data_IF_236207600973
#
_entry.id   IF_236207600973
#
_cell.length_a   1.000
_cell.length_b   1.000
_cell.length_c   1.000
_cell.angle_alpha   90.00
_cell.angle_beta   90.00
_cell.angle_gamma   90.00
#
_symmetry.space_group_name_H-M   'P 1'
#
loop_
_entity.id
_entity.type
_entity.pdbx_description
1 polymer ?
#
# COMPACT_ATOMS: atom_id res chain seq x y z
N UNK A 1 -34.98 29.49 38.00
CA UNK A 1 -33.84 28.66 38.55
C UNK A 1 -34.38 27.25 38.10
N UNK A 2 -33.59 26.81 36.91
CA UNK A 2 -33.80 25.77 35.81
C UNK A 2 -32.08 25.47 35.06
N UNK A 3 -31.23 24.99 35.40
CA UNK A 3 -30.27 24.20 34.49
C UNK A 3 -30.91 23.59 34.00
N UNK A 4 -30.51 23.80 32.70
CA UNK A 4 -30.48 22.33 31.75
C UNK A 4 -29.02 22.56 31.47
N UNK A 5 -28.62 20.90 31.55
CA UNK A 5 -27.29 20.88 31.91
C UNK A 5 -27.47 19.54 30.33
N UNK A 6 -27.42 19.92 29.06
CA UNK A 6 -27.05 19.30 27.90
C UNK A 6 -25.63 18.09 28.30
N UNK A 7 -26.18 17.03 28.19
CA UNK A 7 -25.51 15.89 27.80
C UNK A 7 -25.29 15.83 26.96
N UNK A 8 -23.62 15.85 26.72
CA UNK A 8 -23.20 15.47 25.28
C UNK A 8 -22.71 14.34 25.08
N UNK A 9 -23.89 13.21 24.99
CA UNK A 9 -22.82 12.27 24.63
C UNK A 9 -22.90 11.43 23.17
N UNK A 10 -21.30 11.51 23.56
CA UNK A 10 -20.29 11.28 22.19
C UNK A 10 -19.91 9.96 22.48
N UNK A 11 -20.52 9.04 22.34
CA UNK A 11 -20.79 7.69 22.86
C UNK A 11 -20.33 7.23 21.47
N UNK A 12 -19.05 7.68 20.81
CA UNK A 12 -18.59 6.71 19.12
C UNK A 12 -18.34 5.17 19.82
N UNK A 13 -19.08 4.10 19.89
CA UNK A 13 -18.81 2.85 19.64
C UNK A 13 -17.92 2.69 18.50
N UNK A 14 -16.37 2.70 19.20
CA UNK A 14 -15.37 2.02 18.41
C UNK A 14 -15.65 0.46 18.82
N UNK A 15 -16.23 -0.02 17.92
CA UNK A 15 -15.52 -1.68 17.41
C UNK A 15 -14.79 -2.25 18.09
N UNK A 16 -15.20 -3.19 19.31
CA UNK A 16 -14.58 -4.11 20.05
C UNK A 16 -13.86 -4.76 19.10
N UNK A 17 -13.26 -4.32 18.32
CA UNK A 17 -12.12 -5.53 17.94
C UNK A 17 -10.78 -5.89 18.69
N UNK A 18 -10.74 -7.21 19.35
CA UNK A 18 -9.07 -7.35 19.80
C UNK A 18 -7.79 -6.79 18.79
N UNK A 19 -7.30 -5.66 18.87
CA UNK A 19 -6.11 -5.52 18.62
C UNK A 19 -5.49 -6.72 17.99
N UNK A 20 -5.35 -7.08 16.11
CA UNK A 20 -4.78 -8.32 15.94
C UNK A 20 -3.31 -8.60 16.69
N UNK A 21 -2.77 -9.01 16.79
CA UNK A 21 -1.59 -9.58 17.20
C UNK A 21 -0.64 -8.97 16.43
N UNK A 22 0.41 -8.06 16.86
CA UNK A 22 1.53 -7.90 15.86
C UNK A 22 2.35 -9.02 15.55
N UNK A 23 2.73 -8.84 14.02
CA UNK A 23 3.20 -10.18 13.43
C UNK A 23 5.09 -9.52 13.48
N UNK A 24 5.70 -10.36 13.37
CA UNK A 24 7.08 -10.44 13.00
C UNK A 24 7.89 -11.67 12.64
N UNK A 25 9.07 -11.05 11.75
CA UNK A 25 9.60 -12.09 10.89
C UNK A 25 11.20 -12.76 11.37
N UNK A 26 11.63 -13.49 12.40
CA UNK A 26 12.62 -13.97 12.41
C UNK A 26 13.20 -14.05 11.49
N UNK A 27 14.87 -13.74 11.50
CA UNK A 27 16.01 -14.20 10.45
C UNK A 27 17.33 -14.23 11.40
N UNK A 28 17.18 -15.85 11.74
CA UNK A 28 18.81 -15.95 12.23
C UNK A 28 19.28 -17.23 11.55
N UNK A 29 20.54 -17.66 11.18
CA UNK A 29 20.94 -19.06 10.94
C UNK A 29 20.84 -20.32 12.14
N UNK A 30 21.17 -20.00 13.37
CA UNK A 30 21.56 -20.18 14.35
C UNK A 30 19.69 -21.44 15.08
N UNK A 31 19.35 -22.18 14.28
CA UNK A 31 17.74 -22.44 14.71
C UNK A 31 17.86 -22.33 16.32
N UNK A 32 18.74 -22.93 17.30
CA UNK A 32 18.08 -22.60 18.34
C UNK A 32 17.90 -21.27 18.75
N UNK A 33 19.01 -20.57 18.23
CA UNK A 33 18.76 -19.11 18.75
C UNK A 33 17.22 -18.21 18.05
N UNK A 34 16.71 -18.60 17.09
CA UNK A 34 15.52 -18.67 16.04
C UNK A 34 14.52 -19.30 16.98
N UNK A 35 14.47 -20.49 17.30
CA UNK A 35 12.84 -21.22 18.13
C UNK A 35 12.87 -20.74 19.55
N UNK A 36 14.45 -19.96 20.40
CA UNK A 36 14.17 -19.81 21.43
C UNK A 36 13.59 -18.24 21.46
N UNK A 37 13.63 -17.54 20.74
CA UNK A 37 13.22 -15.61 20.42
C UNK A 37 11.81 -15.92 19.62
N UNK A 38 11.32 -17.61 18.96
CA UNK A 38 10.25 -17.26 18.53
C UNK A 38 9.54 -17.64 19.94
N UNK A 39 9.76 -18.29 20.15
CA UNK A 39 8.81 -18.96 22.02
C UNK A 39 8.79 -17.80 22.79
N UNK A 40 9.81 -16.73 23.21
CA UNK A 40 9.52 -15.73 23.91
C UNK A 40 8.78 -14.64 23.23
N UNK A 41 8.59 -14.29 21.64
CA UNK A 41 8.14 -13.26 21.65
C UNK A 41 6.58 -13.64 21.44
N UNK A 42 6.16 -15.02 21.17
CA UNK A 42 4.50 -16.45 21.40
C UNK A 42 4.38 -15.61 22.72
N UNK A 43 5.17 -15.36 23.43
CA UNK A 43 4.75 -15.46 25.04
C UNK A 43 4.54 -14.31 25.57
N UNK A 44 5.19 -13.30 24.69
CA UNK A 44 4.46 -11.40 24.51
C UNK A 44 3.32 -11.37 24.65
N UNK A 45 2.48 -12.43 23.64
CA UNK A 45 1.81 -12.52 22.60
C UNK A 45 1.77 -11.50 20.94
N UNK A 46 3.03 -11.73 20.71
CA UNK A 46 3.11 -11.69 19.52
C UNK A 46 2.93 -12.60 18.09
N UNK A 47 2.47 -12.27 17.01
CA UNK A 47 2.38 -13.69 16.45
C UNK A 47 3.75 -13.62 15.25
N UNK A 48 4.20 -14.46 15.26
CA UNK A 48 5.67 -14.72 14.60
C UNK A 48 5.26 -15.51 13.45
N UNK A 49 5.64 -14.65 12.22
CA UNK A 49 4.90 -15.17 10.63
C UNK A 49 5.39 -15.73 9.85
N UNK A 50 7.25 -15.89 9.98
CA UNK A 50 8.35 -16.55 9.48
C UNK A 50 9.08 -16.97 10.37
N UNK A 51 10.00 -17.80 10.08
CA UNK A 51 11.60 -18.18 10.81
C UNK A 51 12.47 -17.89 9.82
N UNK A 52 13.41 -17.21 9.68
CA UNK A 52 14.42 -17.93 8.04
C UNK A 52 15.66 -17.85 8.57
N UNK A 53 16.41 -18.23 7.75
CA UNK A 53 17.70 -18.31 8.11
C UNK A 53 19.18 -17.80 6.94
N UNK A 54 18.17 -16.82 6.35
CA UNK A 54 19.48 -16.02 5.48
C UNK A 54 18.42 -14.63 5.22
N UNK A 55 19.32 -13.50 5.33
CA UNK A 55 18.76 -12.17 5.01
C UNK A 55 18.39 -11.91 3.19
N UNK A 56 18.38 -13.14 2.10
CA UNK A 56 17.71 -12.91 0.69
C UNK A 56 16.20 -13.03 1.54
N UNK A 57 15.83 -14.38 1.94
CA UNK A 57 14.74 -15.06 2.85
C UNK A 57 13.84 -13.96 3.65
N UNK A 58 14.94 -12.96 4.14
CA UNK A 58 14.12 -12.36 5.04
C UNK A 58 13.50 -11.07 4.52
N UNK A 59 14.08 -10.84 3.21
CA UNK A 59 13.68 -9.89 2.32
C UNK A 59 12.43 -9.89 1.99
N UNK A 60 12.71 -11.93 1.23
CA UNK A 60 11.17 -11.92 0.47
C UNK A 60 10.45 -11.70 1.12
N UNK A 61 10.43 -12.49 2.46
CA UNK A 61 9.02 -12.69 3.65
C UNK A 61 8.54 -11.01 3.99
N UNK A 62 9.83 -10.54 4.08
CA UNK A 62 8.76 -8.93 4.57
C UNK A 62 7.79 -8.33 3.81
N UNK A 63 8.55 -8.36 2.22
CA UNK A 63 7.76 -7.97 0.91
C UNK A 63 6.41 -9.00 0.86
N UNK A 64 6.24 -10.40 1.34
CA UNK A 64 5.32 -11.01 1.24
C UNK A 64 4.15 -11.23 1.93
N UNK A 65 5.06 -11.23 3.20
CA UNK A 65 3.89 -11.32 4.61
C UNK A 65 3.86 -9.35 5.09
N UNK A 66 4.17 -8.87 5.01
CA UNK A 66 4.29 -7.54 5.79
C UNK A 66 4.22 -7.58 7.29
N UNK A 67 5.27 -8.00 7.49
CA UNK A 67 4.97 -8.14 9.15
C UNK A 67 4.96 -6.27 9.72
N UNK A 68 4.90 -6.10 10.54
CA UNK A 68 4.98 -5.35 11.90
C UNK A 68 6.47 -5.24 11.94
N UNK A 69 7.39 -5.76 11.93
CA UNK A 69 8.93 -5.88 12.67
C UNK A 69 9.26 -7.12 11.79
N UNK A 70 10.58 -6.46 11.56
CA UNK A 70 11.69 -8.13 11.78
C UNK A 70 12.80 -8.06 12.77
N UNK A 71 13.33 -9.13 13.18
CA UNK A 71 14.70 -9.22 13.72
C UNK A 71 15.10 -10.24 12.87
N UNK A 72 16.87 -9.50 12.85
CA UNK A 72 17.99 -9.97 12.14
C UNK A 72 19.12 -9.87 12.46
N UNK A 73 19.31 -11.29 12.54
CA UNK A 73 20.83 -11.65 12.92
C UNK A 73 21.44 -11.12 11.86
N UNK A 74 22.74 -10.23 12.50
CA UNK A 74 23.57 -10.01 11.47
C UNK A 74 24.66 -10.87 10.63
N UNK A 75 25.33 -11.82 11.10
CA UNK A 75 26.42 -13.00 10.74
C UNK A 75 24.97 -14.22 9.67
N UNK A 76 24.45 -13.80 8.92
CA UNK A 76 23.89 -15.02 8.22
C UNK A 76 24.77 -15.44 7.05
N UNK A 77 24.61 -16.69 6.44
CA UNK A 77 25.22 -17.08 5.13
C UNK A 77 24.67 -16.35 3.87
N UNK A 78 25.35 -16.17 3.22
CA UNK A 78 24.75 -15.04 1.44
C UNK A 78 24.65 -14.05 1.91
N UNK A 79 23.72 -13.76 1.93
CA UNK A 79 23.22 -12.08 2.06
C UNK A 79 23.43 -11.78 3.92
N UNK A 80 24.19 -10.87 4.47
CA UNK A 80 24.21 -10.80 5.79
C UNK A 80 23.06 -10.04 6.58
N UNK A 81 23.01 -9.30 7.30
CA UNK A 81 21.18 -9.17 7.86
C UNK A 81 21.84 -7.38 7.95
N UNK A 82 22.79 -6.44 7.80
CA UNK A 82 22.59 -5.54 7.82
C UNK A 82 22.48 -4.75 5.48
N UNK A 83 22.91 -5.32 5.08
CA UNK A 83 22.23 -5.95 3.63
C UNK A 83 20.81 -6.07 3.24
N UNK A 84 20.38 -6.89 4.48
CA UNK A 84 19.24 -7.36 4.03
C UNK A 84 18.36 -6.30 4.87
N UNK A 85 18.65 -5.88 5.95
CA UNK A 85 18.12 -4.10 6.88
C UNK A 85 18.10 -3.31 5.71
N UNK A 86 18.89 -2.91 4.80
CA UNK A 86 18.97 -1.67 3.74
C UNK A 86 18.03 -2.07 2.94
N UNK A 87 17.60 -3.61 2.08
CA UNK A 87 16.98 -3.50 1.36
C UNK A 87 15.33 -3.51 1.79
N UNK A 88 14.94 -4.10 3.34
CA UNK A 88 13.59 -3.81 4.16
C UNK A 88 13.69 -2.96 3.92
N UNK A 89 14.34 -1.24 4.29
CA UNK A 89 14.56 -0.69 5.04
C UNK A 89 14.04 0.80 3.41
N UNK A 90 14.51 -0.23 2.12
CA UNK A 90 13.71 0.72 0.57
C UNK A 90 12.65 0.48 0.41
N UNK A 91 11.92 -0.71 1.05
CA UNK A 91 10.38 -1.03 0.65
C UNK A 91 9.44 -0.60 2.13
N UNK A 92 8.71 0.52 1.81
CA UNK A 92 8.60 1.21 3.15
C UNK A 92 7.52 1.04 3.87
N UNK A 93 8.22 0.50 5.28
CA UNK A 93 7.43 -0.18 6.36
C UNK A 93 7.87 -0.79 7.44
N UNK A 94 9.07 -1.96 7.04
CA UNK A 94 9.23 -2.68 7.78
C UNK A 94 10.11 -2.19 8.88
N UNK A 95 10.09 -2.00 10.38
CA UNK A 95 11.07 -1.23 11.39
C UNK A 95 11.82 -2.70 11.40
N UNK A 96 13.55 -2.61 11.81
CA UNK A 96 14.05 -3.66 11.51
C UNK A 96 14.84 -3.78 13.08
N UNK A 97 15.11 -4.50 13.62
CA UNK A 97 15.96 -5.14 15.45
C UNK A 97 16.87 -5.91 14.82
N UNK A 98 17.84 -5.25 15.10
CA UNK A 98 19.62 -6.19 14.75
C UNK A 98 19.22 -6.95 15.70
N UNK A 99 19.80 -7.97 15.84
CA UNK A 99 20.32 -9.22 16.78
C UNK A 99 22.10 -9.54 16.77
N UNK A 100 22.62 -9.17 17.26
CA UNK A 100 24.28 -9.43 17.31
C UNK A 100 24.84 -10.04 18.64
N UNK A 101 26.03 -10.71 18.18
CA UNK A 101 27.07 -11.30 18.95
C UNK A 101 27.72 -10.25 19.57
N UNK A 102 28.17 -9.27 19.20
CA UNK A 102 29.52 -8.22 19.25
C UNK A 102 28.55 -6.90 19.15
N UNK A 103 28.82 -5.85 20.24
CA UNK A 103 28.75 -4.90 20.89
C UNK A 103 30.04 -4.11 19.97
N UNK A 104 29.69 -3.47 18.36
CA UNK A 104 30.38 -2.69 17.76
C UNK A 104 30.04 -1.59 17.13
N UNK A 105 30.13 -0.34 18.18
CA UNK A 105 30.20 0.66 18.41
C UNK A 105 29.82 1.56 17.11
N UNK A 106 30.70 1.66 15.97
CA UNK A 106 30.51 1.51 14.36
C UNK A 106 29.74 0.70 13.93
N UNK A 107 28.95 -0.04 13.56
CA UNK A 107 27.54 -0.83 13.74
C UNK A 107 26.62 0.02 14.12
N UNK A 108 26.28 0.75 14.91
CA UNK A 108 25.46 1.68 15.24
C UNK A 108 24.71 2.67 14.59
N UNK A 109 26.47 3.57 14.07
CA UNK A 109 26.42 4.69 13.08
C UNK A 109 25.45 4.49 11.73
N UNK A 110 26.26 2.96 11.30
CA UNK A 110 26.20 2.75 10.23
C UNK A 110 24.38 2.13 9.96
N UNK A 111 24.01 1.52 10.92
CA UNK A 111 22.43 0.96 10.96
C UNK A 111 21.23 2.01 11.16
N UNK A 112 21.70 3.01 11.85
CA UNK A 112 21.16 4.35 11.66
C UNK A 112 20.17 5.11 10.28
N UNK A 113 21.59 4.62 9.22
CA UNK A 113 20.87 5.29 8.23
C UNK A 113 20.31 3.83 7.35
N UNK A 114 20.31 2.77 7.95
CA UNK A 114 19.74 1.88 6.92
C UNK A 114 18.21 1.03 7.73
N UNK A 115 17.28 2.16 8.82
CA UNK A 115 16.09 1.95 8.64
C UNK A 115 16.16 1.45 10.01
N UNK A 116 17.68 1.04 10.73
CA UNK A 116 17.23 0.18 12.32
C UNK A 116 16.65 0.66 13.28
N UNK A 117 15.57 0.12 14.02
CA UNK A 117 14.70 0.55 15.34
C UNK A 117 15.94 0.90 16.25
N UNK A 118 16.60 -0.30 16.03
CA UNK A 118 17.14 -1.20 17.77
C UNK A 118 17.81 -2.21 17.09
N UNK A 119 18.55 -2.48 18.50
CA UNK A 119 19.34 -3.28 18.88
C UNK A 119 19.91 -4.46 19.78
N UNK A 120 19.41 -5.80 19.38
CA UNK A 120 19.63 -6.72 20.42
C UNK A 120 21.00 -7.29 20.67
N UNK A 121 21.46 -7.16 22.24
CA UNK A 121 23.05 -7.98 21.80
C UNK A 121 22.37 -9.45 22.51
N UNK A 122 23.37 -10.36 21.82
CA UNK A 122 22.90 -11.81 22.28
C UNK A 122 23.77 -11.71 23.44
N UNK A 123 23.41 -12.91 24.26
CA UNK A 123 21.89 -13.79 24.73
C UNK A 123 20.61 -12.59 25.06
N UNK A 124 20.25 -13.04 24.20
CA UNK A 124 18.92 -11.70 24.74
C UNK A 124 18.14 -11.79 25.62
N UNK A 125 17.85 -11.02 26.23
CA UNK A 125 16.87 -11.16 27.81
C UNK A 125 15.39 -10.59 27.25
N UNK A 126 13.88 -11.45 28.15
CA UNK A 126 13.08 -11.41 27.71
C UNK A 126 12.82 -9.40 28.05
N UNK A 127 13.27 -8.93 28.63
CA UNK A 127 12.85 -7.35 28.94
C UNK A 127 13.09 -6.67 27.83
N UNK A 128 14.74 -7.06 27.20
CA UNK A 128 15.39 -6.05 26.45
C UNK A 128 14.28 -6.54 24.89
N UNK A 129 14.07 -7.78 24.94
CA UNK A 129 13.25 -8.10 23.52
C UNK A 129 12.15 -7.34 23.44
N UNK A 130 11.27 -7.52 25.06
CA UNK A 130 9.75 -6.41 24.52
C UNK A 130 10.03 -5.08 24.64
N UNK A 131 11.45 -4.76 24.88
CA UNK A 131 11.76 -3.11 24.85
C UNK A 131 11.73 -3.05 23.42
N UNK A 132 12.80 -3.92 22.59
CA UNK A 132 13.06 -3.78 21.74
C UNK A 132 11.53 -3.75 20.38
N UNK A 133 10.95 -4.97 20.84
CA UNK A 133 9.63 -5.15 20.17
C UNK A 133 8.59 -4.01 20.31
N UNK A 134 8.37 -3.21 21.66
CA UNK A 134 7.20 -2.02 21.24
C UNK A 134 8.01 -0.65 20.96
N UNK A 135 9.28 -0.60 20.61
CA UNK A 135 9.64 0.60 20.29
C UNK A 135 9.55 -0.22 18.38
N UNK A 136 9.97 -1.13 17.83
CA UNK A 136 9.16 -1.15 16.55
C UNK A 136 7.95 -1.58 16.41
N UNK A 137 6.93 -1.81 17.11
CA UNK A 137 6.18 -1.92 17.32
C UNK A 137 4.96 -0.39 17.04
N UNK A 138 5.67 0.76 17.86
CA UNK A 138 5.23 2.23 17.85
C UNK A 138 5.99 2.55 16.41
N UNK A 139 7.15 2.28 15.73
CA UNK A 139 7.57 2.90 14.35
C UNK A 139 6.43 2.35 13.45
N UNK A 140 6.10 1.01 13.65
CA UNK A 140 5.21 0.59 12.58
C UNK A 140 4.04 1.35 12.41
N UNK A 141 3.59 1.92 13.47
CA UNK A 141 2.25 2.77 13.53
C UNK A 141 1.98 3.85 13.21
N UNK A 142 3.40 4.68 13.31
CA UNK A 142 3.94 6.07 13.23
C UNK A 142 3.88 5.85 11.74
N UNK A 143 4.51 4.36 10.67
CA UNK A 143 4.87 4.71 9.47
C UNK A 143 3.00 4.46 8.31
N UNK A 144 2.57 3.25 9.22
CA UNK A 144 1.24 2.91 8.74
C UNK A 144 0.57 4.34 8.72
N UNK A 145 -0.03 5.26 9.77
CA UNK A 145 -0.24 6.43 9.67
C UNK A 145 0.15 7.94 8.96
N UNK A 146 1.38 7.68 8.47
CA UNK A 146 1.86 8.69 7.53
C UNK A 146 1.62 8.05 6.18
N UNK A 147 1.49 6.78 5.89
CA UNK A 147 1.09 6.12 4.72
C UNK A 147 -0.33 6.47 4.55
N UNK A 148 -1.43 6.27 5.41
CA UNK A 148 -2.62 6.32 5.32
C UNK A 148 -2.90 8.18 5.00
N UNK A 149 -2.14 8.80 5.26
CA UNK A 149 -2.14 10.73 5.21
C UNK A 149 -1.94 10.31 3.72
N UNK A 150 -0.51 9.74 3.20
CA UNK A 150 -0.10 9.85 2.11
C UNK A 150 -0.89 9.73 1.40
N UNK A 151 -1.78 8.13 1.01
CA UNK A 151 -2.59 7.73 0.24
C UNK A 151 -4.05 8.79 0.23
N UNK A 152 -4.70 9.24 1.43
CA UNK A 152 -5.58 10.13 1.11
C UNK A 152 -4.99 11.16 0.79
N UNK A 153 -4.19 11.74 1.17
CA UNK A 153 -3.72 13.10 -0.09
C UNK A 153 -3.54 12.89 -1.18
N UNK A 154 -2.89 11.43 -1.88
CA UNK A 154 -3.15 11.35 -3.64
C UNK A 154 -4.41 11.10 -3.83
N UNK A 155 -5.42 10.56 -3.11
CA UNK A 155 -6.61 10.70 -3.64
C UNK A 155 -7.68 11.78 -3.97
N UNK A 156 -7.59 12.79 -2.63
CA UNK A 156 -7.84 14.51 -2.85
C UNK A 156 -7.20 14.86 -4.09
N UNK A 157 -6.06 14.86 -4.26
CA UNK A 157 -5.43 15.40 -5.64
C UNK A 157 -6.06 14.83 -6.91
N UNK A 158 -6.70 13.03 -6.94
CA UNK A 158 -6.87 12.33 -8.22
C UNK A 158 -8.55 13.02 -8.15
N UNK A 159 -9.42 13.24 -7.00
CA UNK A 159 -10.58 13.90 -7.30
C UNK A 159 -10.62 15.37 -7.51
N UNK A 160 -9.91 15.61 -7.17
CA UNK A 160 -9.65 17.51 -8.19
C UNK A 160 -9.30 17.54 -8.96
N UNK A 161 -8.63 16.74 -9.65
CA UNK A 161 -8.01 16.73 -11.02
C UNK A 161 -9.01 16.03 -12.08
N UNK A 162 -10.01 15.40 -11.85
CA UNK A 162 -11.15 15.12 -12.09
C UNK A 162 -12.36 16.16 -12.35
N UNK A 163 -12.63 16.48 -11.31
CA UNK A 163 -13.59 17.48 -11.01
C UNK A 163 -13.02 18.50 -12.00
N UNK A 164 -11.79 19.45 -11.67
CA UNK A 164 -10.88 19.99 -12.56
C UNK A 164 -10.88 19.96 -14.26
N UNK A 165 -11.19 18.58 -14.79
CA UNK A 165 -11.28 18.46 -16.66
C UNK A 165 -12.64 18.53 -16.62
N UNK A 166 -13.70 17.77 -15.76
CA UNK A 166 -14.97 17.59 -16.18
C UNK A 166 -15.50 19.16 -16.03
N UNK A 167 -15.15 19.93 -15.53
CA UNK A 167 -15.30 21.59 -15.42
C UNK A 167 -15.11 21.91 -16.67
N UNK A 168 -13.63 21.68 -17.31
CA UNK A 168 -13.27 22.16 -18.74
C UNK A 168 -14.12 21.82 -19.91
N UNK A 169 -14.70 20.40 -19.66
CA UNK A 169 -15.41 19.82 -20.50
C UNK A 169 -16.94 20.49 -20.45
N UNK A 170 -17.63 20.53 -19.36
CA UNK A 170 -18.79 21.49 -19.67
C UNK A 170 -18.60 22.79 -20.15
N UNK A 171 -17.37 23.94 -19.54
CA UNK A 171 -16.92 24.72 -20.09
C UNK A 171 -17.13 25.05 -21.61
N UNK A 172 -16.31 23.91 -22.12
CA UNK A 172 -16.51 23.72 -23.80
C UNK A 172 -17.55 23.14 -24.17
N UNK A 173 -18.58 22.45 -23.59
CA UNK A 173 -18.96 21.74 -24.84
C UNK A 173 -20.92 22.31 -24.37
N UNK A 174 -20.66 23.29 -23.26
CA UNK A 174 -22.16 23.91 -22.64
C UNK A 174 -21.91 25.62 -23.09
N UNK A 175 -20.64 26.18 -22.79
CA UNK A 175 -20.33 27.19 -23.36
C UNK A 175 -20.67 28.12 -21.92
N UNK A 176 -20.16 27.29 -20.77
CA UNK A 176 -20.10 27.23 -19.19
C UNK A 176 -19.10 28.57 -19.05
N UNK A 177 -19.24 29.29 -18.17
CA UNK A 177 -18.20 30.00 -17.61
C UNK A 177 -17.90 29.13 -16.33
N UNK A 178 -16.97 28.93 -15.10
CA UNK A 178 -15.90 28.19 -14.33
C UNK A 178 -17.06 27.98 -13.28
N UNK A 179 -17.77 29.02 -12.88
CA UNK A 179 -18.44 29.14 -11.73
C UNK A 179 -19.73 28.45 -12.11
N UNK A 180 -20.71 28.60 -13.31
CA UNK A 180 -21.42 27.96 -13.81
C UNK A 180 -21.41 26.41 -14.23
N UNK A 181 -20.30 26.30 -14.77
CA UNK A 181 -19.77 24.55 -14.51
C UNK A 181 -19.87 23.85 -13.27
N UNK A 182 -19.16 24.69 -12.13
CA UNK A 182 -18.47 23.95 -10.91
C UNK A 182 -20.33 23.49 -9.84
N UNK A 183 -20.97 25.02 -10.16
CA UNK A 183 -22.75 24.36 -9.78
C UNK A 183 -23.46 23.84 -10.46
N UNK A 184 -23.22 23.26 -11.73
CA UNK A 184 -24.01 22.33 -12.53
C UNK A 184 -23.37 20.93 -11.69
N UNK A 185 -22.09 21.09 -11.65
CA UNK A 185 -21.55 19.28 -11.17
C UNK A 185 -21.99 19.19 -9.77
N UNK A 186 -21.60 20.14 -8.51
CA UNK A 186 -22.30 20.46 -7.61
C UNK A 186 -23.81 19.46 -7.40
N UNK A 187 -24.89 20.56 -8.12
CA UNK A 187 -25.96 19.97 -8.43
C UNK A 187 -26.76 18.52 -8.61
N UNK A 188 -25.60 18.42 -9.93
CA UNK A 188 -25.96 17.20 -10.12
C UNK A 188 -25.50 15.87 -9.34
N UNK A 189 -24.63 15.97 -8.56
CA UNK A 189 -23.87 15.04 -7.69
C UNK A 189 -25.00 15.17 -6.56
N UNK A 190 -25.45 16.29 -6.02
CA UNK A 190 -26.41 16.16 -4.90
C UNK A 190 -27.97 15.61 -5.19
N UNK A 191 -28.45 15.94 -6.70
CA UNK A 191 -29.19 15.38 -7.24
C UNK A 191 -29.10 13.79 -7.08
N UNK A 192 -27.67 13.16 -7.96
CA UNK A 192 -28.28 11.85 -8.17
C UNK A 192 -27.47 10.97 -6.63
N UNK A 193 -27.12 12.02 -5.79
CA UNK A 193 -26.94 11.56 -4.27
C UNK A 193 -25.14 10.36 -4.32
N UNK A 194 -24.15 10.90 -5.97
CA UNK A 194 -23.11 10.24 -5.68
C UNK A 194 -22.07 11.48 -5.73
N UNK A 195 -20.46 11.24 -5.47
CA UNK A 195 -19.36 11.62 -4.82
C UNK A 195 -19.47 12.50 -6.25
N UNK A 196 -18.78 13.85 -6.49
CA UNK A 196 -18.85 15.08 -7.03
C UNK A 196 -17.56 13.66 -8.22
N UNK A 197 -16.59 13.73 -7.48
CA UNK A 197 -15.47 12.75 -8.44
C UNK A 197 -15.69 11.32 -9.08
N UNK A 198 -16.79 11.08 -8.98
CA UNK A 198 -17.73 9.97 -9.70
C UNK A 198 -18.45 10.32 -11.07
N UNK A 199 -18.87 11.66 -10.94
CA UNK A 199 -19.80 12.35 -11.86
C UNK A 199 -18.82 12.94 -12.77
N UNK A 200 -17.48 13.60 -12.51
CA UNK A 200 -16.56 13.86 -13.21
C UNK A 200 -16.24 12.74 -14.12
N UNK A 201 -15.96 11.89 -13.65
CA UNK A 201 -14.95 10.39 -14.07
C UNK A 201 -16.69 10.24 -15.52
N UNK A 202 -17.65 9.92 -14.97
CA UNK A 202 -18.67 9.57 -15.82
C UNK A 202 -18.46 10.81 -17.58
N UNK A 203 -18.56 12.05 -16.88
CA UNK A 203 -18.60 13.35 -17.78
C UNK A 203 -17.42 12.86 -18.97
N UNK A 204 -16.30 12.80 -18.18
CA UNK A 204 -15.02 12.55 -19.01
C UNK A 204 -15.01 11.51 -20.22
N UNK A 205 -15.41 10.10 -19.06
CA UNK A 205 -15.57 8.99 -20.39
C UNK A 205 -16.74 9.20 -21.36
N UNK A 206 -17.36 9.56 -20.79
CA UNK A 206 -18.56 10.03 -22.45
C UNK A 206 -18.04 10.90 -23.28
N UNK A 207 -16.96 12.12 -22.86
CA UNK A 207 -16.54 13.29 -23.75
C UNK A 207 -15.59 12.37 -24.73
N UNK A 208 -14.82 11.57 -23.80
CA UNK A 208 -13.81 10.33 -24.78
C UNK A 208 -14.55 9.65 -25.38
N UNK A 209 -15.67 9.39 -25.71
CA UNK A 209 -16.22 8.16 -26.04
C UNK A 209 -16.76 9.12 -27.59
N UNK A 210 -17.48 9.91 -27.46
CA UNK A 210 -17.68 11.11 -28.41
C UNK A 210 -16.73 11.40 -29.28
N UNK A 211 -14.87 11.92 -28.61
CA UNK A 211 -14.08 12.16 -29.70
C UNK A 211 -13.93 10.94 -30.34
N UNK A 212 -13.63 9.96 -30.11
CA UNK A 212 -13.04 8.91 -30.43
C UNK A 212 -13.72 9.02 -32.38
N UNK A 213 -13.01 8.88 -32.93
CA UNK A 213 -12.85 8.94 -34.28
C UNK A 213 -13.36 7.19 -34.80
N UNK A 214 -15.34 7.90 -35.22
CA UNK A 214 -15.94 6.69 -35.96
C UNK A 214 -14.68 5.75 -37.06
N UNK A 215 -14.31 4.64 -36.54
CA UNK A 215 -13.79 4.03 -37.00
C UNK A 215 -15.01 3.30 -38.16
N UNK A 216 -15.37 3.74 -38.98
CA UNK A 216 -16.65 3.11 -39.79
C UNK A 216 -15.28 2.92 -41.03
N UNK A 217 -14.97 1.27 -40.40
CA UNK A 217 -14.10 0.76 -41.74
C UNK A 217 -14.91 0.81 -43.01
N UNK A 218 -14.41 1.88 -44.18
CA UNK A 218 -14.56 1.18 -45.48
C UNK A 218 -14.57 0.28 -45.83
N UNK A 219 -15.59 -1.03 -45.49
CA UNK A 219 -15.70 -2.20 -46.35
C UNK A 219 -15.67 -1.99 -47.80
N UNK A 220 -14.78 -1.77 -48.59
CA UNK A 220 -14.63 -2.13 -49.88
C UNK A 220 -15.72 -2.96 -50.38
N UNK A 221 -16.39 -3.07 -51.39
CA UNK A 221 -17.14 -4.92 -51.71
C UNK A 221 -16.27 -5.07 -52.77
N UNK A 222 -15.84 -6.51 -52.15
CA UNK A 222 -15.15 -7.88 -53.20
C UNK A 222 -15.98 -7.90 -54.35
N UNK A 223 -15.03 -7.18 -55.28
CA UNK A 223 -15.34 -8.35 -56.68
C UNK A 223 -15.90 -9.27 -56.88
N UNK A 224 -17.01 -9.34 -57.46
CA UNK A 224 -17.75 -10.69 -57.54
C UNK A 224 -17.03 -11.16 -58.74
N UNK A 225 -16.29 -12.37 -58.27
CA UNK A 225 -15.67 -13.45 -59.62
C UNK A 225 -17.15 -13.89 -60.19
N UNK A 226 -16.98 -13.17 -61.79
CA UNK A 226 -17.59 -14.33 -62.52
C UNK A 226 -16.71 -15.54 -62.95
N UNK A 227 -17.41 -16.58 -62.61
CA UNK A 227 -17.09 -18.15 -62.63
C UNK A 227 -17.38 -18.16 -64.86
N UNK A 228 -16.25 -18.09 -65.23
CA UNK A 228 -16.17 -18.66 -66.69
C UNK A 228 -16.91 -20.16 -66.93
N UNK A 229 -17.96 -19.89 -67.80
CA UNK A 229 -18.64 -21.42 -68.04
C UNK A 229 -17.52 -21.98 -68.83
N UNK A 230 -16.63 -23.08 -68.37
CA UNK A 230 -15.95 -23.59 -70.02
C UNK A 230 -17.07 -24.60 -70.95
N UNK A 231 -17.37 -24.13 -72.16
CA UNK A 231 -17.91 -25.41 -73.14
C UNK A 231 -17.01 -26.47 -73.36
N UNK A 232 -17.38 -27.78 -73.38
CA UNK A 232 -16.79 -28.80 -74.33
C UNK A 232 -16.63 -28.58 -75.69
N UNK A 233 -16.75 -28.52 -76.44
CA UNK A 233 -16.22 -28.93 -77.68
C UNK A 233 -15.29 -30.53 -78.03
N UNK A 234 -16.48 -31.40 -78.01
CA UNK A 234 -15.74 -32.48 -78.96
C UNK A 234 -14.99 -32.46 -80.21
N UNK A 235 -13.81 -33.40 -80.34
CA UNK A 235 -13.58 -34.34 -81.40
C UNK A 235 -12.34 -35.11 -80.46
#
# INVERSE_FOLDING_TARGET
MNRNMVEHDSTQERGTGMPRPYRFVIADDEKPVAAGLQDQLESLGYDVVAVVNDGQRAVEMCRRALPDAVFLDIEMPGMDGLAAARQIAEDPGTPVIILTAHGHPNLIDQAVEDGVVSYLLKPITNPALNAASEVAVARAREIQVLQENVDHLKMTLRERKLIERAKGILMSRRHLNENEAFRLLQRQSQDRRIPMAKLAESIIQTDELLEAPSQTGNVAPRPIRRSQTETPTGE
#
